data_IF_744491073236
#
_entry.id   IF_744491073236
#
_cell.length_a   1.000
_cell.length_b   1.000
_cell.length_c   1.000
_cell.angle_alpha   90.00
_cell.angle_beta   90.00
_cell.angle_gamma   90.00
#
_symmetry.space_group_name_H-M   'P 1'
#
loop_
_entity.id
_entity.type
_entity.pdbx_description
1 polymer ?
#
# COMPACT_ATOMS: atom_id res chain seq x y z
N UNK A 1 -19.52 -10.18 -10.09
CA UNK A 1 -19.31 -9.18 -11.27
C UNK A 1 -17.99 -8.79 -10.91
N UNK A 2 -17.31 -8.40 -11.87
CA UNK A 2 -15.79 -7.83 -12.33
C UNK A 2 -16.00 -5.92 -11.41
N UNK A 3 -14.86 -5.61 -11.09
CA UNK A 3 -14.49 -4.33 -11.16
C UNK A 3 -14.32 -3.62 -12.46
N UNK A 4 -14.97 -2.33 -12.81
CA UNK A 4 -14.50 -1.91 -14.62
C UNK A 4 -13.11 -1.81 -14.68
N UNK A 5 -12.59 -2.53 -15.31
CA UNK A 5 -10.95 -2.40 -16.16
C UNK A 5 -10.89 -2.48 -17.60
N UNK A 6 -9.89 -2.38 -18.14
CA UNK A 6 -9.21 -1.53 -19.23
C UNK A 6 -9.40 -2.92 -20.35
N UNK A 7 -8.96 -4.08 -19.27
CA UNK A 7 -8.53 -5.33 -19.96
C UNK A 7 -10.10 -6.05 -20.53
N UNK A 8 -11.11 -5.64 -20.61
CA UNK A 8 -12.36 -6.10 -20.83
C UNK A 8 -12.83 -7.19 -19.72
N UNK A 9 -12.29 -7.39 -18.69
CA UNK A 9 -12.34 -8.66 -17.94
C UNK A 9 -14.05 -8.67 -17.54
N UNK A 10 -14.37 -9.93 -17.62
CA UNK A 10 -15.93 -10.09 -16.74
C UNK A 10 -16.09 -10.37 -15.56
N UNK A 11 -14.95 -11.68 -16.04
CA UNK A 11 -14.89 -13.11 -14.58
C UNK A 11 -14.17 -12.18 -13.50
N UNK A 12 -14.60 -12.34 -12.36
CA UNK A 12 -13.56 -11.39 -10.82
C UNK A 12 -12.71 -12.68 -10.57
N UNK A 13 -11.93 -13.70 -10.93
CA UNK A 13 -11.33 -14.55 -10.60
C UNK A 13 -10.09 -14.53 -11.77
N UNK A 14 -11.11 -14.16 -12.99
CA UNK A 14 -10.09 -13.87 -14.44
C UNK A 14 -8.92 -12.50 -13.91
N UNK A 15 -10.04 -11.68 -13.40
CA UNK A 15 -9.53 -10.35 -13.11
C UNK A 15 -8.50 -10.18 -12.37
N UNK A 16 -8.52 -10.87 -10.78
CA UNK A 16 -7.75 -11.17 -9.74
C UNK A 16 -6.23 -11.82 -10.09
N UNK A 17 -6.66 -12.59 -10.69
CA UNK A 17 -4.82 -12.85 -11.47
C UNK A 17 -4.67 -12.14 -13.07
N UNK A 18 -5.25 -11.25 -13.25
CA UNK A 18 -4.57 -10.37 -14.32
C UNK A 18 -3.93 -9.44 -13.79
N UNK A 19 -4.62 -8.80 -12.79
CA UNK A 19 -4.01 -7.75 -11.58
C UNK A 19 -2.97 -8.24 -10.93
N UNK A 20 -2.89 -9.46 -10.40
CA UNK A 20 -1.94 -9.64 -9.61
C UNK A 20 -0.86 -10.07 -10.94
N UNK A 21 -1.25 -10.53 -11.90
CA UNK A 21 0.40 -10.70 -12.38
C UNK A 21 0.85 -9.07 -13.01
N UNK A 22 0.11 -8.31 -13.92
CA UNK A 22 0.56 -7.17 -14.41
C UNK A 22 0.51 -5.88 -13.13
N UNK A 23 0.03 -6.00 -12.00
CA UNK A 23 0.35 -4.67 -10.59
C UNK A 23 1.67 -5.16 -9.99
N UNK A 24 1.74 -6.52 -9.69
CA UNK A 24 3.18 -7.18 -9.33
C UNK A 24 4.04 -6.42 -10.41
N UNK A 25 4.05 -7.03 -11.38
CA UNK A 25 5.34 -7.09 -12.59
C UNK A 25 5.78 -5.22 -12.44
N UNK A 26 4.89 -4.59 -12.18
CA UNK A 26 4.77 -3.04 -11.74
C UNK A 26 5.04 -2.67 -10.41
N UNK A 27 5.04 -3.47 -9.60
CA UNK A 27 5.67 -3.47 -8.36
C UNK A 27 6.72 -3.50 -8.16
N UNK A 28 7.69 -4.68 -9.08
CA UNK A 28 8.60 -5.13 -9.15
C UNK A 28 9.81 -4.38 -9.81
N UNK A 29 9.18 -3.61 -11.05
CA UNK A 29 9.64 -2.65 -11.91
C UNK A 29 10.34 -1.16 -11.01
N UNK A 30 9.02 -0.96 -10.25
CA UNK A 30 9.36 0.30 -8.91
C UNK A 30 10.54 0.15 -8.40
N UNK A 31 11.20 -1.39 -7.95
CA UNK A 31 12.38 -1.13 -7.55
C UNK A 31 14.14 -0.20 -8.13
N UNK A 32 13.69 -0.70 -9.32
CA UNK A 32 14.98 -0.54 -10.04
C UNK A 32 14.37 1.13 -10.77
N UNK A 33 13.54 1.87 -10.78
CA UNK A 33 12.74 3.07 -11.45
C UNK A 33 13.48 4.51 -10.30
N UNK A 34 13.31 5.60 -10.95
CA UNK A 34 13.93 6.77 -10.78
C UNK A 34 12.85 7.22 -9.51
N UNK A 35 11.53 6.69 -9.91
CA UNK A 35 9.99 7.32 -9.10
C UNK A 35 10.27 7.72 -8.25
N UNK A 36 10.55 6.88 -7.34
CA UNK A 36 11.06 7.90 -6.10
C UNK A 36 11.72 9.10 -5.37
N UNK A 37 12.74 9.29 -6.28
CA UNK A 37 13.43 10.21 -6.01
C UNK A 37 13.14 11.63 -6.55
N UNK A 38 12.27 11.13 -7.27
CA UNK A 38 10.97 12.53 -7.73
C UNK A 38 9.48 13.04 -6.37
N UNK A 39 10.07 11.85 -5.66
CA UNK A 39 8.63 11.86 -4.75
C UNK A 39 8.89 12.78 -3.57
N UNK A 40 8.27 13.33 -2.83
CA UNK A 40 7.84 13.89 -1.47
C UNK A 40 7.49 12.99 -1.00
N UNK A 41 8.14 12.02 0.27
CA UNK A 41 7.82 11.35 0.99
C UNK A 41 6.90 11.71 2.09
N UNK A 42 5.88 10.73 2.12
CA UNK A 42 5.01 11.53 2.98
C UNK A 42 3.77 12.06 2.58
N UNK A 43 3.76 12.50 0.99
CA UNK A 43 2.76 13.39 0.63
C UNK A 43 1.79 12.46 -0.27
N UNK A 44 0.75 13.41 -0.40
CA UNK A 44 -0.39 12.14 -1.04
C UNK A 44 -0.44 12.21 -3.00
N UNK A 45 0.48 12.98 -3.25
CA UNK A 45 1.33 12.86 -4.82
C UNK A 45 2.51 11.73 -4.94
N UNK A 46 2.98 11.28 -3.87
CA UNK A 46 3.39 10.13 -3.64
C UNK A 46 2.64 8.83 -4.23
N UNK A 47 1.79 8.73 -3.04
CA UNK A 47 0.79 7.50 -3.32
C UNK A 47 0.37 6.96 -4.13
N UNK A 48 -0.28 8.20 -4.34
CA UNK A 48 -1.22 8.42 -6.39
C UNK A 48 0.05 8.19 -6.90
N UNK A 49 1.14 8.25 -7.23
CA UNK A 49 2.10 7.95 -8.04
C UNK A 49 2.37 6.19 -8.04
N UNK A 50 2.79 6.35 -6.97
CA UNK A 50 2.74 4.51 -6.79
C UNK A 50 1.81 3.84 -7.16
N UNK A 51 0.42 4.30 -6.79
CA UNK A 51 -1.06 3.44 -6.75
C UNK A 51 -0.63 3.87 -8.51
N UNK A 52 -0.78 4.98 -9.00
CA UNK A 52 -1.18 4.70 -10.37
C UNK A 52 -0.25 4.27 -11.34
N UNK A 53 1.45 3.86 -10.70
CA UNK A 53 2.59 3.27 -11.51
C UNK A 53 1.70 1.59 -11.48
N UNK A 54 1.56 1.13 -10.04
CA UNK A 54 0.70 0.04 -10.40
C UNK A 54 -0.19 -0.54 -10.97
N UNK A 55 -1.19 0.22 -11.19
CA UNK A 55 -2.59 -0.34 -11.70
C UNK A 55 -3.02 0.55 -12.94
N UNK A 56 -2.35 1.51 -13.69
CA UNK A 56 -2.56 2.34 -14.69
C UNK A 56 -2.89 1.26 -15.76
N UNK A 57 -2.48 0.20 -16.21
CA UNK A 57 -2.67 -0.73 -17.05
C UNK A 57 -3.92 -1.63 -16.90
N UNK A 58 -5.14 -1.41 -15.53
CA UNK A 58 -5.73 -2.44 -15.12
C UNK A 58 -7.12 -1.17 -15.34
N UNK A 59 -6.22 0.01 -14.78
CA UNK A 59 -7.98 0.65 -14.18
C UNK A 59 -7.32 2.14 -14.39
N UNK A 60 -8.74 3.08 -15.03
CA UNK A 60 -8.82 4.32 -15.38
C UNK A 60 -8.57 5.22 -14.13
N UNK A 61 -9.36 4.79 -12.96
CA UNK A 61 -9.10 4.77 -11.74
C UNK A 61 -7.74 4.91 -11.15
N UNK A 62 -6.81 4.21 -11.48
CA UNK A 62 -5.46 4.45 -11.38
C UNK A 62 -4.95 5.44 -10.67
N UNK A 63 -4.15 5.78 -9.55
CA UNK A 63 -4.02 7.41 -8.97
C UNK A 63 -5.24 8.50 -8.87
N UNK A 64 -6.10 8.05 -8.85
CA UNK A 64 -7.29 8.88 -8.12
C UNK A 64 -8.44 8.78 -7.44
N UNK A 65 -8.56 10.15 -6.54
CA UNK A 65 -9.54 9.67 -5.52
C UNK A 65 -10.63 9.01 -6.17
N UNK A 66 -11.05 8.13 -5.00
CA UNK A 66 -12.56 7.20 -5.16
C UNK A 66 -14.02 8.45 -5.27
N UNK A 67 -14.68 7.91 -6.05
CA UNK A 67 -15.89 8.54 -5.70
C UNK A 67 -17.06 8.21 -5.39
N UNK A 68 -16.93 7.04 -4.46
CA UNK A 68 -17.92 6.33 -4.00
C UNK A 68 -17.41 6.01 -2.66
N UNK A 69 -18.34 5.75 -1.78
CA UNK A 69 -18.34 5.10 -0.53
C UNK A 69 -17.55 3.55 -0.52
N UNK A 70 -16.69 3.07 0.13
CA UNK A 70 -16.64 1.81 0.39
C UNK A 70 -16.23 1.48 1.76
N UNK A 71 -16.42 0.17 2.18
CA UNK A 71 -16.33 -0.72 3.18
C UNK A 71 -15.64 -1.72 3.22
N UNK A 72 -14.94 -2.78 4.29
CA UNK A 72 -14.55 -3.88 4.46
C UNK A 72 -15.34 -4.42 5.41
N UNK A 73 -15.66 -5.66 4.97
CA UNK A 73 -16.71 -6.18 6.35
C UNK A 73 -17.55 -5.16 7.22
N UNK A 74 -17.39 -5.03 8.43
CA UNK A 74 -18.28 -3.90 8.97
C UNK A 74 -17.11 -2.53 9.51
N UNK A 75 -16.14 -2.74 8.57
CA UNK A 75 -15.18 -1.37 8.84
C UNK A 75 -15.77 -0.28 7.47
N UNK A 76 -16.20 0.85 8.17
CA UNK A 76 -16.56 1.96 7.33
C UNK A 76 -14.99 2.45 6.61
N UNK A 77 -14.43 2.95 5.92
CA UNK A 77 -13.56 3.78 5.43
C UNK A 77 -14.16 5.35 5.11
N UNK A 78 -13.07 6.17 5.56
CA UNK A 78 -13.58 7.97 5.63
C UNK A 78 -14.36 8.02 4.56
N UNK A 79 -15.49 9.17 4.91
CA UNK A 79 -16.53 8.89 3.53
C UNK A 79 -15.93 10.28 2.54
N UNK A 80 -16.42 9.79 1.42
CA UNK A 80 -16.20 10.94 0.23
C UNK A 80 -16.27 12.08 0.46
N UNK A 81 -17.21 12.61 1.22
CA UNK A 81 -17.49 13.59 1.62
C UNK A 81 -16.12 14.51 2.64
N UNK A 82 -15.25 13.63 3.57
CA UNK A 82 -13.99 14.06 3.88
C UNK A 82 -13.12 14.03 3.23
N UNK A 83 -12.97 12.86 2.48
CA UNK A 83 -11.54 12.25 1.79
C UNK A 83 -10.83 13.20 2.01
N UNK A 84 -11.13 14.52 0.99
CA UNK A 84 -9.88 15.51 0.55
C UNK A 84 -9.26 15.87 1.83
N UNK A 85 -10.06 16.32 2.58
CA UNK A 85 -9.68 17.07 4.18
C UNK A 85 -8.69 16.46 4.79
N UNK A 86 -9.40 15.10 4.71
CA UNK A 86 -8.36 13.94 5.42
C UNK A 86 -7.02 13.83 5.21
N UNK A 87 -6.97 13.67 3.71
CA UNK A 87 -5.87 13.63 3.04
C UNK A 87 -4.65 15.10 3.52
N UNK A 88 -5.48 16.31 2.92
CA UNK A 88 -4.61 17.53 3.67
C UNK A 88 -3.85 17.23 5.32
N UNK A 89 -4.87 16.97 6.00
CA UNK A 89 -4.35 16.60 7.62
C UNK A 89 -3.31 15.52 7.88
N UNK A 90 -3.64 14.54 6.84
CA UNK A 90 -3.04 13.48 6.74
C UNK A 90 -0.84 13.99 6.79
N UNK A 91 -1.11 14.58 5.22
CA UNK A 91 -0.28 15.03 4.70
C UNK A 91 0.53 16.07 5.98
N UNK A 92 0.05 16.60 6.30
CA UNK A 92 0.42 17.79 7.82
C UNK A 92 0.92 16.59 9.11
N UNK A 93 0.83 15.53 9.15
CA UNK A 93 1.28 14.54 10.29
C UNK A 93 2.56 14.84 10.69
N UNK A 94 3.33 14.83 11.57
CA UNK A 94 4.50 14.48 11.51
C UNK A 94 4.73 13.06 10.84
N UNK A 95 6.41 13.44 10.52
CA UNK A 95 7.36 12.26 10.14
C UNK A 95 8.11 11.67 10.32
N UNK A 96 9.29 12.12 11.80
CA UNK A 96 10.17 12.30 11.95
C UNK A 96 10.93 11.07 12.67
N UNK A 97 10.13 10.30 13.14
CA UNK A 97 10.15 9.34 14.31
C UNK A 97 9.05 8.28 13.20
N UNK A 98 9.86 6.60 13.88
CA UNK A 98 9.29 5.78 13.78
C UNK A 98 7.51 5.85 13.96
N UNK A 99 7.21 6.27 15.19
CA UNK A 99 5.85 6.40 15.66
C UNK A 99 4.82 7.18 15.11
N UNK A 100 5.53 7.99 14.64
CA UNK A 100 4.98 9.62 13.61
C UNK A 100 4.29 9.00 12.51
N UNK A 101 5.45 8.11 11.77
CA UNK A 101 4.89 7.59 10.53
C UNK A 101 4.34 6.25 10.96
N UNK A 102 4.15 5.97 11.65
CA UNK A 102 3.26 4.36 11.52
C UNK A 102 1.83 5.02 11.89
N UNK A 103 1.84 6.38 12.66
CA UNK A 103 0.81 6.94 12.95
C UNK A 103 -0.22 8.02 11.73
N UNK A 104 1.02 8.27 10.60
CA UNK A 104 0.24 8.63 9.75
C UNK A 104 -0.09 7.27 8.89
N UNK A 105 0.77 6.36 8.26
CA UNK A 105 0.06 5.51 7.97
C UNK A 105 -1.14 4.74 8.09
N UNK A 106 -1.39 4.20 9.65
CA UNK A 106 -2.77 3.94 9.90
C UNK A 106 -4.14 4.87 9.38
N UNK A 107 -3.66 6.26 9.86
CA UNK A 107 -4.77 7.28 9.55
C UNK A 107 -5.11 6.93 7.48
N UNK A 108 -3.75 6.94 6.80
CA UNK A 108 -4.07 6.47 5.82
C UNK A 108 -4.66 5.48 4.84
N UNK A 109 -4.57 4.55 5.83
CA UNK A 109 -5.42 3.48 5.82
C UNK A 109 -6.34 3.36 6.07
N UNK A 110 -7.08 4.44 7.17
CA UNK A 110 -8.50 4.93 7.40
C UNK A 110 -9.09 6.00 6.46
N UNK A 111 -8.43 6.54 5.66
CA UNK A 111 -8.98 7.35 4.60
C UNK A 111 -8.77 6.42 3.53
N UNK A 112 -8.18 5.86 3.26
CA UNK A 112 -8.29 4.51 2.05
C UNK A 112 -8.65 5.36 0.74
N UNK A 113 -7.77 6.20 0.20
CA UNK A 113 -8.03 7.43 -0.98
C UNK A 113 -8.46 6.51 -2.62
N UNK A 114 -8.15 5.32 -2.44
CA UNK A 114 -8.68 4.17 -3.91
C UNK A 114 -9.59 4.08 -4.19
N UNK A 115 -9.91 3.32 -5.02
CA UNK A 115 -10.96 2.68 -5.16
C UNK A 115 -10.91 0.98 -4.73
N UNK A 116 -9.80 0.45 -5.44
CA UNK A 116 -8.82 -0.77 -5.10
C UNK A 116 -7.53 -0.71 -4.84
N UNK A 117 -6.85 -1.40 -4.31
CA UNK A 117 -5.41 -1.19 -4.43
C UNK A 117 -4.51 -0.84 -3.40
N UNK A 118 -5.33 -0.14 -2.28
CA UNK A 118 -4.80 0.72 -1.08
C UNK A 118 -3.48 0.26 -0.42
N UNK A 119 -4.06 -0.92 0.00
CA UNK A 119 -3.40 -1.92 0.66
C UNK A 119 -1.57 -1.84 0.54
N UNK A 120 -1.67 -2.15 -0.83
CA UNK A 120 -0.48 -2.98 -1.74
C UNK A 120 0.28 -1.76 -2.04
N UNK A 121 -0.45 -0.57 -2.37
CA UNK A 121 -0.07 1.28 -2.53
C UNK A 121 0.75 1.78 -1.21
N UNK A 122 0.13 1.78 -0.27
CA UNK A 122 0.34 2.03 1.10
C UNK A 122 1.37 1.66 1.83
N UNK A 123 1.23 0.00 1.52
CA UNK A 123 3.11 -0.13 1.95
C UNK A 123 4.28 0.19 1.39
N UNK A 124 3.96 0.46 0.29
CA UNK A 124 5.38 0.96 -0.87
C UNK A 124 5.51 2.45 -0.18
N UNK A 125 4.51 2.53 0.10
CA UNK A 125 4.78 4.36 0.33
C UNK A 125 5.19 4.44 2.07
N UNK A 126 4.45 3.63 2.93
CA UNK A 126 4.85 3.03 4.37
C UNK A 126 6.73 3.20 4.05
N UNK A 127 6.76 2.41 3.02
CA UNK A 127 8.27 1.88 3.33
C UNK A 127 9.20 3.18 2.49
N UNK A 128 8.64 3.88 1.82
CA UNK A 128 9.09 5.05 0.93
C UNK A 128 9.67 6.10 2.42
N UNK A 129 8.39 6.20 3.28
CA UNK A 129 8.53 7.38 3.82
C UNK A 129 10.02 6.69 4.98
N UNK A 130 9.81 5.89 5.31
CA UNK A 130 10.77 4.68 6.43
C UNK A 130 11.86 4.83 5.98
N UNK A 131 12.17 5.23 4.76
CA UNK A 131 13.71 4.64 3.98
C UNK A 131 14.13 6.25 4.40
N UNK A 132 13.21 7.51 3.94
CA UNK A 132 13.96 8.43 3.80
C UNK A 132 14.09 9.65 4.98
N UNK A 133 13.12 9.46 5.77
CA UNK A 133 13.19 9.74 7.17
C UNK A 133 14.36 9.41 8.35
N UNK A 134 14.03 7.71 8.22
CA UNK A 134 14.68 7.10 9.38
C UNK A 134 15.82 5.74 8.96
N UNK A 135 16.07 6.15 7.52
CA UNK A 135 16.73 5.08 7.02
C UNK A 135 16.42 3.83 6.96
N UNK A 136 15.19 3.29 7.14
CA UNK A 136 15.06 2.16 7.12
C UNK A 136 13.46 1.65 6.79
N UNK A 137 13.12 0.34 6.59
CA UNK A 137 12.39 -0.30 5.81
C UNK A 137 11.46 -1.56 6.48
N UNK A 138 10.36 -2.09 6.59
CA UNK A 138 9.74 -3.31 6.74
C UNK A 138 10.22 -4.52 5.84
N UNK A 139 10.83 -4.95 6.93
CA UNK A 139 10.86 -6.50 6.16
C UNK A 139 9.72 -7.29 6.62
N UNK A 140 8.46 -7.39 5.04
CA UNK A 140 7.69 -7.74 5.47
C UNK A 140 7.49 -9.36 5.33
N UNK A 141 8.60 -9.98 5.17
CA UNK A 141 8.54 -11.45 4.95
C UNK A 141 8.94 -12.01 6.71
N UNK A 142 8.77 -10.72 7.68
CA UNK A 142 8.68 -10.93 8.99
C UNK A 142 7.44 -11.11 9.20
N UNK A 143 6.74 -10.40 8.88
CA UNK A 143 5.21 -9.91 9.12
C UNK A 143 4.23 -10.97 9.34
N UNK A 144 3.50 -11.81 10.03
CA UNK A 144 2.15 -12.56 9.93
C UNK A 144 1.38 -12.06 8.96
N UNK A 145 0.70 -12.72 8.42
CA UNK A 145 -0.65 -12.10 7.50
C UNK A 145 -2.14 -11.45 8.88
N UNK A 146 -2.10 -12.86 9.51
CA UNK A 146 -3.13 -12.58 10.23
C UNK A 146 -3.14 -11.66 11.36
N UNK A 147 -2.00 -11.82 11.95
CA UNK A 147 -1.29 -10.70 12.94
C UNK A 147 -1.27 -9.28 12.60
N UNK A 148 -0.96 -9.24 10.89
CA UNK A 148 -1.17 -7.55 10.19
C UNK A 148 -2.30 -7.19 10.14
N UNK A 149 -3.49 -8.18 9.54
CA UNK A 149 -4.67 -7.49 9.66
C UNK A 149 -5.55 -7.44 10.88
N UNK A 150 -5.28 -8.05 11.73
CA UNK A 150 -6.22 -7.66 12.87
C UNK A 150 -5.58 -6.94 13.79
N UNK A 151 -4.56 -6.21 13.40
CA UNK A 151 -3.62 -5.38 14.40
C UNK A 151 -3.94 -3.85 13.37
N UNK A 152 -3.98 -4.07 12.12
CA UNK A 152 -4.47 -2.87 11.73
C UNK A 152 -5.88 -2.54 11.31
N UNK A 153 -6.90 -3.47 11.72
CA UNK A 153 -8.49 -3.41 11.35
C UNK A 153 -8.90 -2.48 13.12
N UNK A 154 -7.68 -2.75 14.25
CA UNK A 154 -8.04 -2.54 15.27
C UNK A 154 -7.03 -1.22 15.60
N UNK A 155 -5.98 -0.73 14.90
CA UNK A 155 -4.98 0.40 14.65
C UNK A 155 -5.64 1.98 14.86
N UNK A 156 -7.27 2.20 14.25
CA UNK A 156 -8.02 3.33 14.32
C UNK A 156 -8.54 3.77 15.30
N UNK A 157 -8.12 2.67 16.80
CA UNK A 157 -8.70 2.84 17.92
C UNK A 157 -7.61 2.52 18.93
N UNK A 158 -6.52 1.67 18.60
CA UNK A 158 -5.15 1.40 19.41
C UNK A 158 -4.10 0.33 18.38
N UNK A 159 -3.47 1.57 18.07
CA UNK A 159 -2.25 1.12 17.14
C UNK A 159 -0.57 0.55 17.70
N UNK A 160 -0.88 0.29 19.07
CA UNK A 160 -0.24 -0.25 19.81
C UNK A 160 0.22 -1.72 18.60
N UNK A 161 -0.38 -2.50 18.87
CA UNK A 161 0.03 -3.74 18.15
C UNK A 161 0.40 -3.71 16.81
N UNK A 162 0.34 -2.95 15.78
CA UNK A 162 0.44 -2.37 14.53
C UNK A 162 1.72 -1.96 14.70
N UNK A 163 2.62 -1.09 15.39
CA UNK A 163 3.32 -0.72 15.90
C UNK A 163 4.49 -1.70 16.58
N UNK A 164 4.30 -2.51 17.23
CA UNK A 164 4.69 -3.15 17.88
C UNK A 164 5.21 -4.37 16.20
N UNK A 165 4.37 -4.95 15.71
CA UNK A 165 5.05 -5.62 14.72
C UNK A 165 5.69 -5.31 13.45
N UNK A 166 5.13 -4.13 13.01
CA UNK A 166 6.35 -3.00 12.35
C UNK A 166 7.35 -3.10 13.17
N UNK A 167 7.79 -2.45 13.91
CA UNK A 167 9.10 -1.94 14.60
C UNK A 167 9.74 -3.60 14.64
N UNK A 168 9.24 -4.42 15.05
CA UNK A 168 10.04 -5.86 15.30
C UNK A 168 10.46 -6.47 13.51
N UNK A 169 10.16 -5.69 12.74
CA UNK A 169 10.20 -6.00 11.34
C UNK A 169 11.66 -5.05 10.63
N UNK A 170 11.71 -3.81 11.27
CA UNK A 170 12.56 -2.96 10.54
C UNK A 170 13.72 -3.28 10.38
N UNK A 171 14.48 -3.03 8.90
CA UNK A 171 15.60 -3.61 8.53
C UNK A 171 16.60 -2.27 7.73
N UNK A 172 17.63 -1.67 8.34
CA UNK A 172 18.56 -1.05 7.62
C UNK A 172 18.98 -1.27 6.17
N UNK A 173 18.23 -2.57 5.28
CA UNK A 173 18.73 -2.94 3.78
C UNK A 173 17.63 -2.36 3.23
N UNK A 174 17.89 -0.52 2.97
CA UNK A 174 17.22 -0.34 2.25
C UNK A 174 16.81 -0.23 1.11
N UNK A 175 17.83 -0.75 0.67
CA UNK A 175 18.23 -0.88 -0.70
C UNK A 175 18.91 -2.55 -1.40
N UNK A 176 18.22 -3.36 -0.29
CA UNK A 176 18.28 -5.07 -0.87
C UNK A 176 16.72 -5.22 -1.52
N UNK A 177 17.92 -5.94 -2.83
CA UNK A 177 16.71 -6.37 -3.69
C UNK A 177 15.71 -7.69 -2.83
N UNK A 178 16.29 -8.64 -2.77
CA UNK A 178 15.82 -9.72 -1.92
C UNK A 178 14.82 -9.36 -1.00
N UNK A 179 14.67 -8.30 0.11
CA UNK A 179 13.95 -7.67 0.88
C UNK A 179 12.86 -6.94 0.13
N UNK A 180 12.83 -6.02 -0.57
CA UNK A 180 12.00 -5.50 -1.45
C UNK A 180 11.34 -6.78 -2.26
N UNK A 181 12.07 -7.82 -3.09
CA UNK A 181 11.09 -8.58 -3.66
C UNK A 181 10.23 -9.47 -2.88
N UNK A 182 10.61 -10.21 -1.36
CA UNK A 182 10.31 -10.95 -0.67
C UNK A 182 8.61 -9.57 0.08
N UNK A 183 9.03 -8.67 0.15
CA UNK A 183 8.33 -7.51 0.83
C UNK A 183 6.62 -7.14 -0.64
N UNK A 184 7.29 -6.72 -1.62
CA UNK A 184 6.32 -7.74 -2.45
C UNK A 184 5.46 -8.27 -2.06
N UNK A 185 5.79 -9.58 -2.24
CA UNK A 185 5.04 -10.94 -2.47
C UNK A 185 4.55 -11.02 -1.02
N UNK A 186 4.66 -10.59 0.08
CA UNK A 186 4.00 -10.66 0.96
C UNK A 186 2.81 -9.22 1.40
N UNK A 187 2.87 -8.50 0.60
CA UNK A 187 2.29 -7.44 0.46
C UNK A 187 0.70 -7.67 -0.36
N UNK A 188 0.83 -8.81 -1.60
CA UNK A 188 0.18 -9.17 -2.06
C UNK A 188 -0.60 -10.05 -1.06
N UNK A 189 0.57 -11.06 -0.90
CA UNK A 189 -0.27 -12.19 -0.16
C UNK A 189 -1.43 -11.75 0.87
N UNK A 190 -1.04 -10.43 1.61
CA UNK A 190 -2.06 -9.55 2.73
C UNK A 190 -3.41 -9.58 2.21
N UNK A 191 -3.67 -9.54 0.86
CA UNK A 191 -4.73 -9.29 0.01
C UNK A 191 -5.55 -10.64 -1.06
N UNK A 192 -5.18 -11.53 -0.55
CA UNK A 192 -5.66 -12.97 -1.07
C UNK A 192 -4.68 -13.25 -2.51
N UNK A 193 -3.67 -12.47 -2.68
CA UNK A 193 -2.84 -13.07 -4.12
C UNK A 193 -2.31 -13.82 -3.74
N UNK A 194 -1.75 -14.95 -4.44
CA UNK A 194 -0.32 -15.82 -4.59
C UNK A 194 -0.55 -16.72 -5.59
N UNK A 195 -0.95 -15.95 -6.83
CA UNK A 195 -0.45 -17.18 -8.01
C UNK A 195 0.94 -16.82 -8.97
N UNK A 196 1.37 -15.63 -8.41
CA UNK A 196 2.88 -14.81 -8.73
C UNK A 196 3.92 -15.12 -8.15
N UNK A 197 5.12 -15.43 -8.31
CA UNK A 197 6.08 -14.94 -7.33
C UNK A 197 6.90 -13.64 -8.26
N UNK A 198 7.66 -12.34 -7.10
CA UNK A 198 7.95 -11.44 -7.61
C UNK A 198 9.60 -11.82 -8.53
N UNK A 199 9.98 -12.74 -8.31
CA UNK A 199 11.25 -12.99 -8.96
C UNK A 199 11.01 -13.45 -10.32
N UNK A 200 9.75 -14.40 -10.42
CA UNK A 200 9.60 -14.82 -11.77
C UNK A 200 9.06 -13.78 -12.77
N UNK A 201 8.63 -12.41 -12.82
CA UNK A 201 7.44 -11.72 -13.03
C UNK A 201 8.82 -10.46 -13.50
N UNK A 202 10.12 -10.73 -14.03
CA UNK A 202 10.84 -9.95 -14.49
C UNK A 202 10.97 -9.53 -16.25
#
# INVERSE_FOLDING_TARGET
>A
MALENKLGITDSAELAREEERISKTRAVELFASDLFSSLRPGSFDALSKIHERLFSDIYDFAGKLRRVNIAKGNFRFAPIAYLEAAIQNIEKMPQTSFDEIVEKYVEMNVAHPFREGNGRATRIWLDHILKNEIGMVVDWSLVDKEDYLLAMERSPVKDIEIKYLLKNALTDKINDREVYMKGIDHSYHYEGYKAFKAEDLQ
#
